data_IF_266460899831
#
_entry.id   IF_266460899831
#
_cell.length_a   1.000
_cell.length_b   1.000
_cell.length_c   1.000
_cell.angle_alpha   90.00
_cell.angle_beta   90.00
_cell.angle_gamma   90.00
#
_symmetry.space_group_name_H-M   'P 1'
#
loop_
_entity.id
_entity.type
_entity.pdbx_description
1 polymer ?
#
# COMPACT_ATOMS: atom_id res chain seq x y z
N UNK A 1 3.65 34.48 -92.23
CA UNK A 1 2.78 33.45 -92.44
C UNK A 1 3.47 32.34 -91.65
N UNK A 2 2.25 31.63 -90.93
CA UNK A 2 2.97 30.77 -89.58
C UNK A 2 3.67 29.61 -89.83
N UNK A 3 4.97 30.07 -88.78
CA UNK A 3 5.83 28.47 -89.00
C UNK A 3 4.95 27.79 -88.20
N UNK A 4 4.51 26.59 -88.77
CA UNK A 4 3.26 25.58 -87.80
C UNK A 4 4.73 24.84 -87.37
N UNK A 5 4.37 24.73 -85.36
CA UNK A 5 5.38 24.41 -84.84
C UNK A 5 4.68 22.60 -84.62
N UNK A 6 5.58 21.55 -85.42
CA UNK A 6 5.42 20.49 -85.87
C UNK A 6 6.48 19.57 -84.46
N UNK A 7 6.40 20.23 -83.37
CA UNK A 7 7.27 19.86 -82.63
C UNK A 7 6.37 18.74 -81.66
N UNK A 8 5.47 18.68 -82.15
CA UNK A 8 3.84 17.46 -81.37
C UNK A 8 3.56 16.67 -82.51
N UNK A 9 4.09 16.64 -83.96
CA UNK A 9 3.45 15.70 -84.50
C UNK A 9 4.03 14.33 -84.76
N UNK A 10 5.54 14.59 -84.70
CA UNK A 10 6.50 13.25 -84.76
C UNK A 10 6.43 12.94 -83.44
N UNK A 11 6.10 13.07 -82.04
CA UNK A 11 5.96 12.64 -81.10
C UNK A 11 4.87 11.34 -81.34
N UNK A 12 5.00 9.95 -81.44
CA UNK A 12 4.27 9.03 -81.24
C UNK A 12 3.55 9.08 -79.89
N UNK A 13 2.22 9.88 -80.47
CA UNK A 13 1.08 10.15 -79.00
C UNK A 13 1.32 8.77 -78.37
N UNK A 14 0.82 7.94 -78.73
CA UNK A 14 0.15 6.34 -78.67
C UNK A 14 1.59 6.39 -77.77
N UNK A 15 2.88 6.39 -77.60
CA UNK A 15 3.87 5.85 -77.09
C UNK A 15 3.90 6.64 -75.73
N UNK A 16 3.45 7.95 -75.63
CA UNK A 16 3.63 8.95 -74.80
C UNK A 16 2.68 8.03 -73.75
N UNK A 17 1.10 8.28 -74.64
CA UNK A 17 0.27 7.63 -73.83
C UNK A 17 -0.03 6.57 -72.93
N UNK A 18 0.67 5.35 -73.56
CA UNK A 18 1.43 3.89 -72.83
C UNK A 18 1.98 4.27 -71.93
N UNK A 19 3.53 5.21 -72.04
CA UNK A 19 4.46 5.14 -70.95
C UNK A 19 3.38 5.73 -69.75
N UNK A 20 2.53 6.72 -69.61
CA UNK A 20 1.88 7.42 -68.98
C UNK A 20 1.29 6.71 -67.87
N UNK A 21 0.30 6.33 -68.67
CA UNK A 21 -0.72 4.80 -68.21
C UNK A 21 0.00 3.92 -67.59
N UNK A 22 1.46 3.64 -68.02
CA UNK A 22 2.20 2.15 -67.35
C UNK A 22 2.44 3.37 -66.18
N UNK A 23 2.99 4.09 -66.26
CA UNK A 23 3.76 4.97 -64.92
C UNK A 23 2.96 5.32 -63.76
N UNK A 24 1.41 5.78 -64.16
CA UNK A 24 0.66 5.67 -63.10
C UNK A 24 0.45 4.34 -62.39
N UNK A 25 0.12 3.33 -63.51
CA UNK A 25 -0.50 1.83 -62.97
C UNK A 25 1.02 1.82 -61.79
N UNK A 26 2.22 2.03 -62.12
CA UNK A 26 3.34 1.03 -61.31
C UNK A 26 2.72 2.05 -60.54
N UNK A 27 3.22 3.50 -60.02
CA UNK A 27 2.56 4.03 -58.65
C UNK A 27 1.52 3.76 -57.76
N UNK A 28 0.09 3.32 -58.72
CA UNK A 28 -1.04 2.61 -58.22
C UNK A 28 0.13 1.66 -57.52
N UNK A 29 0.50 0.63 -58.08
CA UNK A 29 0.79 -0.61 -57.38
C UNK A 29 1.97 -0.23 -56.10
N UNK A 30 2.59 0.82 -56.28
CA UNK A 30 3.66 1.17 -55.45
C UNK A 30 2.24 1.45 -53.78
N UNK A 31 1.59 2.35 -54.13
CA UNK A 31 0.41 2.57 -53.45
C UNK A 31 0.04 1.82 -52.35
N UNK A 32 -0.67 0.40 -53.27
CA UNK A 32 -1.40 -0.42 -52.43
C UNK A 32 -0.45 -1.48 -52.07
N UNK A 33 0.38 -1.66 -52.46
CA UNK A 33 1.45 -2.80 -51.93
C UNK A 33 2.74 -2.65 -50.59
N UNK A 34 3.14 -0.87 -50.84
CA UNK A 34 4.27 -0.17 -49.83
C UNK A 34 3.25 0.86 -48.99
N UNK A 35 2.21 1.59 -49.39
CA UNK A 35 1.42 2.91 -48.62
C UNK A 35 0.52 2.24 -47.78
N UNK A 36 0.10 1.71 -48.33
CA UNK A 36 -1.26 1.38 -47.26
C UNK A 36 -0.59 -0.16 -46.50
N UNK A 37 -0.02 -1.20 -46.69
CA UNK A 37 0.59 -1.59 -45.00
C UNK A 37 1.08 -1.33 -44.27
N UNK A 38 1.93 -0.23 -44.96
CA UNK A 38 3.19 0.80 -43.98
C UNK A 38 2.33 1.95 -42.86
N UNK A 39 1.02 2.44 -43.59
CA UNK A 39 0.42 3.39 -42.83
C UNK A 39 -0.98 2.33 -41.46
N UNK A 40 -1.02 1.14 -42.01
CA UNK A 40 -1.98 0.22 -41.30
C UNK A 40 -1.15 -0.60 -39.97
N UNK A 41 0.25 -0.86 -40.53
CA UNK A 41 1.26 -1.26 -39.33
C UNK A 41 1.87 0.06 -38.45
N UNK A 42 2.04 0.88 -38.93
CA UNK A 42 1.94 2.21 -38.14
C UNK A 42 1.01 2.51 -37.19
N UNK A 43 -0.17 2.27 -37.78
CA UNK A 43 -1.58 2.85 -36.56
C UNK A 43 -1.59 1.59 -35.43
N UNK A 44 -1.19 0.20 -35.70
CA UNK A 44 -1.30 -0.72 -34.81
C UNK A 44 -0.59 -0.12 -34.06
N UNK A 45 0.94 -0.26 -34.35
CA UNK A 45 1.84 0.11 -33.68
C UNK A 45 2.03 1.55 -32.74
N UNK A 46 1.62 2.44 -33.10
CA UNK A 46 1.27 4.25 -32.50
C UNK A 46 -0.16 2.91 -31.22
N UNK A 47 -1.43 2.99 -31.64
CA UNK A 47 -2.24 1.99 -30.64
C UNK A 47 -1.32 1.47 -29.79
N UNK A 48 -0.91 0.41 -29.92
CA UNK A 48 -0.16 -0.58 -29.02
C UNK A 48 0.30 0.05 -27.89
N UNK A 49 1.32 1.21 -28.17
CA UNK A 49 2.06 2.01 -27.82
C UNK A 49 1.13 2.87 -26.65
N UNK A 50 0.30 3.79 -27.11
CA UNK A 50 -0.32 4.48 -26.77
C UNK A 50 -1.02 3.42 -25.35
N UNK A 51 -1.66 2.20 -25.36
CA UNK A 51 -2.18 1.53 -24.75
C UNK A 51 -1.28 1.29 -23.68
N UNK A 52 0.35 1.04 -24.21
CA UNK A 52 1.27 0.24 -23.37
C UNK A 52 1.40 1.24 -22.16
N UNK A 53 1.53 2.64 -22.21
CA UNK A 53 1.83 3.81 -22.35
C UNK A 53 0.61 4.13 -20.44
N UNK A 54 -0.50 4.05 -21.33
CA UNK A 54 -1.77 4.24 -20.71
C UNK A 54 -2.16 3.26 -19.40
N UNK A 55 -1.61 1.86 -19.83
CA UNK A 55 -1.13 0.92 -18.36
C UNK A 55 -0.17 0.93 -17.70
N UNK A 56 0.79 1.75 -18.47
CA UNK A 56 2.03 1.38 -17.36
C UNK A 56 1.50 2.84 -16.48
N UNK A 57 1.14 4.20 -17.07
CA UNK A 57 0.55 5.17 -16.11
C UNK A 57 0.31 4.89 -15.45
N UNK A 58 -1.20 4.00 -15.69
CA UNK A 58 -2.14 3.32 -14.33
C UNK A 58 -1.28 2.42 -13.26
N UNK A 59 -0.56 1.76 -13.82
CA UNK A 59 0.32 1.02 -12.85
C UNK A 59 1.42 1.50 -11.64
N UNK A 60 1.70 2.64 -12.50
CA UNK A 60 2.68 3.42 -11.36
C UNK A 60 1.89 4.32 -10.27
N UNK A 61 0.52 5.03 -11.28
CA UNK A 61 -0.44 5.94 -10.37
C UNK A 61 -0.86 5.00 -9.23
N UNK A 62 -1.24 3.64 -9.06
CA UNK A 62 -1.80 2.51 -8.50
C UNK A 62 -0.43 2.51 -7.38
N UNK A 63 0.93 1.71 -7.99
CA UNK A 63 1.97 2.22 -7.22
C UNK A 63 1.67 2.95 -6.31
N UNK A 64 2.21 4.26 -6.60
CA UNK A 64 2.17 5.04 -5.37
C UNK A 64 1.25 5.33 -4.78
N UNK A 65 -0.20 5.81 -5.26
CA UNK A 65 -1.31 5.15 -4.01
C UNK A 65 -1.09 4.32 -3.13
N UNK A 66 -0.52 3.39 -3.26
CA UNK A 66 -0.33 1.97 -2.30
C UNK A 66 0.91 2.55 -1.67
N UNK A 67 2.43 3.16 -2.13
CA UNK A 67 3.00 3.44 -1.20
C UNK A 67 2.79 4.81 -0.12
N UNK A 68 1.98 5.53 -0.56
CA UNK A 68 1.52 6.45 0.48
C UNK A 68 0.44 6.09 1.16
N UNK A 69 -0.13 5.28 0.94
CA UNK A 69 -0.97 4.36 1.97
C UNK A 69 0.13 3.69 3.21
N UNK A 70 0.91 2.87 2.72
CA UNK A 70 2.06 2.16 3.23
C UNK A 70 2.63 3.39 4.28
N UNK A 71 3.31 4.34 3.69
CA UNK A 71 4.14 5.59 4.31
C UNK A 71 3.15 6.57 5.37
N UNK A 72 2.01 6.72 4.85
CA UNK A 72 0.93 7.14 6.27
C UNK A 72 0.62 6.16 7.23
N UNK A 73 0.46 5.03 6.94
CA UNK A 73 -0.04 4.25 8.02
C UNK A 73 1.25 3.51 8.84
N UNK A 74 2.53 3.98 8.42
CA UNK A 74 3.94 3.86 9.36
C UNK A 74 3.49 4.92 10.24
N UNK A 75 3.38 6.43 9.61
CA UNK A 75 3.74 7.35 10.11
C UNK A 75 2.66 7.56 11.16
N UNK A 76 1.08 7.57 10.72
CA UNK A 76 0.45 7.15 12.11
C UNK A 76 0.63 6.40 13.03
N UNK A 77 1.11 5.30 12.86
CA UNK A 77 1.03 4.03 13.61
C UNK A 77 2.94 3.96 14.28
N UNK A 78 3.60 4.87 14.21
CA UNK A 78 5.01 4.74 14.13
C UNK A 78 5.47 4.17 15.76
N UNK A 79 4.97 4.91 16.54
CA UNK A 79 4.74 4.62 18.08
C UNK A 79 4.18 3.07 18.16
N UNK A 80 3.29 2.79 18.18
CA UNK A 80 2.40 1.36 17.99
C UNK A 80 3.60 0.45 17.50
N UNK A 81 4.26 0.52 16.05
CA UNK A 81 5.11 -0.23 15.30
C UNK A 81 6.36 -0.28 16.27
N UNK A 82 6.94 0.22 17.07
CA UNK A 82 7.58 0.58 17.61
C UNK A 82 7.84 0.06 19.06
N UNK A 83 6.92 0.13 19.15
CA UNK A 83 6.35 -0.54 21.03
C UNK A 83 6.08 -1.85 20.83
N UNK A 84 5.52 -2.68 19.13
CA UNK A 84 5.19 -4.34 19.35
C UNK A 84 6.00 -4.77 18.25
N UNK A 85 7.71 -4.20 18.38
CA UNK A 85 9.09 -5.18 18.28
C UNK A 85 9.94 -5.06 19.57
N UNK A 86 9.36 -4.33 20.73
CA UNK A 86 10.31 -4.28 21.94
C UNK A 86 10.17 -5.55 22.88
N UNK A 87 11.20 -6.06 23.52
CA UNK A 87 11.20 -6.72 24.37
C UNK A 87 10.89 -6.53 25.21
N UNK A 88 9.80 -7.61 25.88
CA UNK A 88 8.80 -7.53 27.05
C UNK A 88 9.75 -8.47 28.22
N UNK A 89 9.58 -7.78 29.28
CA UNK A 89 9.95 -7.84 30.84
C UNK A 89 8.79 -7.60 31.63
N UNK A 90 7.95 -8.86 32.72
CA UNK A 90 7.28 -9.15 33.17
C UNK A 90 7.32 -7.99 34.42
N UNK A 91 8.70 -8.35 35.03
CA UNK A 91 9.30 -7.70 35.88
C UNK A 91 9.33 -6.15 35.99
N UNK A 92 9.40 -5.47 34.58
CA UNK A 92 9.67 -3.96 34.94
C UNK A 92 7.71 -3.66 34.71
N UNK A 93 6.85 -4.53 34.19
CA UNK A 93 5.80 -3.89 33.50
C UNK A 93 5.19 -4.35 35.67
N UNK A 94 5.55 -5.18 36.25
CA UNK A 94 5.10 -5.01 37.43
C UNK A 94 5.71 -3.98 38.17
N UNK A 95 6.74 -3.61 37.73
CA UNK A 95 7.24 -1.92 38.63
C UNK A 95 6.66 -1.13 37.89
N UNK A 96 6.34 -0.94 36.86
CA UNK A 96 5.44 0.13 36.44
C UNK A 96 4.11 0.22 36.95
N UNK A 97 3.18 -1.14 36.98
CA UNK A 97 2.07 -1.02 37.85
C UNK A 97 1.92 -0.43 39.46
N UNK A 98 2.99 -0.53 39.86
CA UNK A 98 3.31 -0.05 41.56
C UNK A 98 3.20 0.96 41.90
N UNK A 99 3.52 2.01 40.23
CA UNK A 99 3.26 3.39 40.79
C UNK A 99 1.63 3.70 40.87
N UNK A 100 0.96 3.13 40.46
CA UNK A 100 -0.69 3.17 40.36
C UNK A 100 -1.38 2.39 41.49
N UNK A 101 -0.93 1.35 41.60
CA UNK A 101 -1.59 0.27 42.41
C UNK A 101 -0.70 -0.16 43.40
N UNK A 102 -1.63 -0.27 44.63
CA UNK A 102 -0.97 -1.29 45.89
C UNK A 102 -1.78 -2.92 45.87
N UNK A 103 -0.37 -3.88 46.66
CA UNK A 103 -0.91 -5.41 46.46
C UNK A 103 -0.97 -5.84 45.17
N UNK A 104 -0.02 -5.75 43.88
CA UNK A 104 -0.27 -5.95 42.80
C UNK A 104 0.11 -7.18 42.36
N UNK A 105 -0.88 -8.05 41.61
CA UNK A 105 -0.21 -9.43 41.37
C UNK A 105 -0.30 -9.67 40.08
N UNK A 106 0.02 -10.16 39.35
CA UNK A 106 0.08 -10.64 38.28
C UNK A 106 0.42 -11.82 38.11
N UNK A 107 -0.74 -12.90 37.22
CA UNK A 107 -0.27 -14.43 36.69
C UNK A 107 -0.65 -14.48 35.38
N UNK A 108 0.51 -15.36 34.66
CA UNK A 108 0.34 -15.98 33.57
C UNK A 108 -0.60 -16.63 33.44
N UNK A 109 -1.73 -16.50 32.07
CA UNK A 109 -2.94 -17.71 31.62
C UNK A 109 -2.76 -17.47 30.70
N UNK A 110 -3.06 -18.87 30.09
CA UNK A 110 -2.95 -19.20 28.80
C UNK A 110 -4.07 -18.66 28.08
N UNK A 111 -3.73 -18.53 26.49
CA UNK A 111 -3.82 -17.74 25.29
C UNK A 111 -5.33 -18.59 24.79
N UNK A 112 -5.58 -18.91 25.18
CA UNK A 112 -7.34 -19.39 24.57
C UNK A 112 -8.07 -19.49 23.06
N UNK A 113 -7.34 -18.38 22.46
CA UNK A 113 -8.04 -18.37 21.06
C UNK A 113 -6.67 -17.58 20.54
N UNK A 114 -5.94 -18.23 19.38
CA UNK A 114 -4.85 -17.60 18.66
C UNK A 114 -5.56 -16.11 18.25
N UNK A 115 -4.54 -15.12 18.53
CA UNK A 115 -4.38 -14.18 17.79
C UNK A 115 -3.34 -13.84 17.33
N UNK A 116 -2.98 -12.78 16.69
CA UNK A 116 -2.41 -12.30 16.03
C UNK A 116 -1.02 -11.88 17.08
N UNK A 117 0.26 -11.83 16.82
CA UNK A 117 1.11 -10.93 17.42
C UNK A 117 0.68 -11.61 19.00
N UNK A 118 -0.19 -11.93 19.98
CA UNK A 118 -0.60 -11.93 20.83
C UNK A 118 0.64 -12.87 21.60
N UNK A 119 1.67 -12.24 22.68
CA UNK A 119 2.47 -13.55 23.12
C UNK A 119 2.60 -13.77 24.47
N UNK A 120 2.07 -12.74 25.12
CA UNK A 120 1.72 -12.80 26.25
C UNK A 120 0.08 -12.46 27.35
N UNK A 121 -0.17 -13.46 28.02
CA UNK A 121 -1.30 -13.07 28.50
C UNK A 121 -1.80 -12.85 30.09
N UNK A 122 -1.55 -12.25 30.46
CA UNK A 122 -1.72 -12.29 32.29
C UNK A 122 -3.53 -11.80 32.80
N UNK A 123 -3.58 -12.23 34.09
CA UNK A 123 -4.60 -11.49 35.03
C UNK A 123 -3.99 -10.94 35.96
N UNK A 124 -4.30 -9.74 36.27
CA UNK A 124 -3.98 -8.98 37.01
C UNK A 124 -4.88 -8.83 38.43
N UNK A 125 -4.71 -8.67 39.24
CA UNK A 125 -5.71 -8.57 40.57
C UNK A 125 -4.71 -7.52 41.48
N UNK A 126 -5.55 -6.16 41.68
CA UNK A 126 -4.63 -5.27 42.08
C UNK A 126 -5.69 -4.36 43.21
N UNK A 127 -5.21 -3.38 44.17
CA UNK A 127 -5.55 -2.57 44.99
C UNK A 127 -5.57 -1.11 44.79
N UNK A 128 -6.29 -0.23 44.45
CA UNK A 128 -6.63 0.91 44.40
C UNK A 128 -7.35 2.02 45.79
N UNK A 129 -6.95 3.30 46.21
CA UNK A 129 -7.86 3.75 46.99
C UNK A 129 -8.23 4.81 46.05
N UNK A 130 -8.45 5.31 44.94
CA UNK A 130 -8.82 6.58 44.46
C UNK A 130 -8.88 5.61 42.78
N UNK A 131 -10.27 5.26 42.08
CA UNK A 131 -10.34 5.39 40.71
C UNK A 131 -9.49 5.65 39.74
N UNK A 132 -9.37 7.42 40.10
CA UNK A 132 -8.40 7.91 39.29
C UNK A 132 -6.90 6.97 39.20
N UNK A 133 -6.63 6.64 40.06
CA UNK A 133 -5.19 5.83 39.79
C UNK A 133 -5.32 4.59 38.40
N UNK A 134 -6.74 4.44 37.94
CA UNK A 134 -6.99 3.17 37.24
C UNK A 134 -6.69 4.28 35.69
N UNK A 135 -7.51 5.28 35.59
CA UNK A 135 -7.32 5.87 34.35
C UNK A 135 -5.69 6.45 34.33
N UNK A 136 -5.01 6.69 35.48
CA UNK A 136 -3.58 7.79 35.52
C UNK A 136 -3.02 5.95 34.83
N UNK A 137 -3.18 5.36 35.17
CA UNK A 137 -2.67 4.13 34.60
C UNK A 137 -2.40 3.87 33.25
N UNK A 138 -3.63 3.63 32.80
CA UNK A 138 -4.30 3.50 31.46
C UNK A 138 -3.45 4.34 30.55
N UNK A 139 -3.68 6.25 30.73
CA UNK A 139 -2.86 6.77 30.30
C UNK A 139 -1.54 6.56 30.15
N UNK A 140 -1.11 6.39 30.82
CA UNK A 140 0.69 6.16 31.01
C UNK A 140 0.78 4.59 30.59
N UNK A 141 0.21 3.85 30.06
CA UNK A 141 -0.19 2.64 29.57
C UNK A 141 0.23 3.09 27.68
N UNK A 142 -0.39 3.37 27.36
CA UNK A 142 -0.43 4.32 26.21
C UNK A 142 0.99 4.94 25.63
N UNK A 143 1.89 5.11 26.83
CA UNK A 143 3.17 5.30 26.76
C UNK A 143 4.79 4.72 27.05
N UNK A 144 3.74 3.69 27.64
CA UNK A 144 4.67 2.55 27.68
C UNK A 144 5.78 1.50 26.49
N UNK A 145 6.55 1.12 27.19
CA UNK A 145 7.67 0.99 26.07
C UNK A 145 6.83 -0.26 24.99
N UNK A 146 6.38 -1.42 25.29
CA UNK A 146 5.55 -2.64 25.11
C UNK A 146 4.18 -2.01 24.41
N UNK A 147 3.34 -2.90 23.42
CA UNK A 147 2.53 -2.67 23.14
C UNK A 147 1.55 -3.65 23.73
N UNK A 148 0.65 -2.90 25.03
CA UNK A 148 -0.16 -3.71 26.03
C UNK A 148 -1.22 -2.63 25.82
N UNK A 149 -2.14 -4.46 25.85
CA UNK A 149 -3.94 -3.85 26.16
C UNK A 149 -4.48 -4.35 27.22
N UNK A 150 -5.52 -3.66 27.56
CA UNK A 150 -6.41 -3.93 28.68
C UNK A 150 -7.78 -4.62 28.06
N UNK A 151 -7.76 -6.04 28.11
CA UNK A 151 -9.16 -6.18 27.65
C UNK A 151 -10.34 -6.17 28.60
N UNK A 152 -10.67 -5.65 28.12
CA UNK A 152 -13.11 -6.13 28.89
C UNK A 152 -13.25 -7.51 28.75
N UNK A 153 -14.30 -7.36 30.40
CA UNK A 153 -14.73 -6.49 31.27
C UNK A 153 -13.42 -6.24 32.16
N UNK A 154 -13.63 -5.18 32.72
CA UNK A 154 -12.35 -4.95 34.34
C UNK A 154 -13.74 -5.07 35.63
N UNK A 155 -13.38 -5.97 36.42
CA UNK A 155 -13.75 -5.98 37.54
C UNK A 155 -13.64 -4.98 38.58
N UNK A 156 -14.48 -4.26 38.95
CA UNK A 156 -13.91 -3.31 40.26
C UNK A 156 -15.01 -3.59 41.54
N UNK A 157 -14.73 -3.67 42.77
CA UNK A 157 -15.00 -4.60 43.48
C UNK A 157 -14.79 -3.51 44.97
N UNK A 158 -15.64 -2.53 45.56
CA UNK A 158 -15.40 -1.77 46.64
C UNK A 158 -14.91 -2.38 47.96
N UNK A 159 -14.25 -2.11 49.21
CA UNK A 159 -13.82 -2.48 50.16
C UNK A 159 -13.64 -1.52 50.84
N UNK A 160 -13.68 -1.83 52.28
CA UNK A 160 -13.83 -0.89 52.91
C UNK A 160 -13.01 1.05 52.94
N UNK A 161 -11.62 0.38 52.75
CA UNK A 161 -10.69 0.90 52.44
C UNK A 161 -10.05 1.02 50.83
N UNK A 162 -10.26 0.24 50.22
CA UNK A 162 -9.70 0.50 48.88
C UNK A 162 -10.56 -0.41 47.92
N UNK A 163 -10.21 -0.06 46.68
CA UNK A 163 -11.63 -0.91 45.41
C UNK A 163 -10.24 -1.51 44.84
N UNK A 164 -11.02 -3.13 45.19
CA UNK A 164 -9.86 -4.27 44.17
C UNK A 164 -10.53 -3.75 42.92
N UNK A 165 -9.13 -4.07 42.35
CA UNK A 165 -9.42 -4.88 40.30
C UNK A 165 -9.28 -5.87 40.06
N UNK A 166 -9.86 -6.35 38.84
CA UNK A 166 -9.46 -7.69 38.31
C UNK A 166 -9.38 -7.75 36.81
N UNK A 167 -8.45 -7.79 35.89
CA UNK A 167 -8.45 -7.42 34.68
C UNK A 167 -7.50 -8.42 33.95
N UNK A 168 -7.54 -8.41 32.79
CA UNK A 168 -6.32 -8.78 31.64
C UNK A 168 -5.86 -7.75 30.79
N UNK A 169 -4.34 -8.36 30.78
CA UNK A 169 -3.60 -8.08 30.34
C UNK A 169 -2.77 -8.78 28.77
N UNK A 170 -3.22 -7.84 27.84
CA UNK A 170 -2.34 -8.95 26.35
C UNK A 170 -1.36 -7.86 26.51
N UNK A 171 0.05 -8.69 26.32
CA UNK A 171 1.30 -8.18 25.63
C UNK A 171 1.61 -8.65 24.11
N UNK A 172 1.11 -7.85 23.23
CA UNK A 172 1.49 -7.75 21.64
C UNK A 172 3.32 -7.75 21.27
N UNK A 173 3.92 -8.83 20.64
CA UNK A 173 4.69 -8.91 19.83
C UNK A 173 5.14 -8.88 18.92
N UNK A 174 6.02 -8.39 17.91
CA UNK A 174 6.47 -8.94 16.72
C UNK A 174 7.97 -9.03 16.23
N UNK A 175 8.35 -9.85 15.94
CA UNK A 175 9.59 -9.59 15.71
C UNK A 175 9.97 -8.70 13.90
N UNK A 176 10.63 -7.93 14.11
CA UNK A 176 10.87 -6.82 13.09
C UNK A 176 11.52 -7.62 12.23
N UNK A 177 10.86 -7.59 11.00
CA UNK A 177 11.80 -8.04 9.71
C UNK A 177 12.87 -7.82 9.32
N UNK A 178 14.18 -8.09 9.49
CA UNK A 178 15.23 -7.97 8.78
C UNK A 178 15.35 -7.67 7.76
N UNK A 179 15.33 -6.43 7.00
CA UNK A 179 15.93 -6.52 5.40
C UNK A 179 17.25 -6.39 5.46
#
# INVERSE_FOLDING_TARGET
>A
MSKNDKSLEEADVLKILIYSFSFVALCAILILFLIVPFLKDYKIEHSRLATQQIQNTKALNELQALEKVIDEFQKMNAKNLAQINAEFSQKELLEFMKNYFDDVKINLIPIKKEQEYLKYQFEANVKMKNPQAFYSFLNDLQRYKNLIEISTPVEFKSEEKHINLKFKIKVFYAQAIQK
#
